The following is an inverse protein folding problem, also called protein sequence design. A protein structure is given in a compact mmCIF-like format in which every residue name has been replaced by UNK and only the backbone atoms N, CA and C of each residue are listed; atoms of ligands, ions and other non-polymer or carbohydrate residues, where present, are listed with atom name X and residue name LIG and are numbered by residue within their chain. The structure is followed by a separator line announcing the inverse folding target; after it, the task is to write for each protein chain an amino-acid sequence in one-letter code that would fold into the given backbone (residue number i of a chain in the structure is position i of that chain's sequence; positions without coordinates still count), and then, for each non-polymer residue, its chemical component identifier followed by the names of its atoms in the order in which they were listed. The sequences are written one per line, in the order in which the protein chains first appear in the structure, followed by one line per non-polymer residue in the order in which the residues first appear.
data_IF_254323134368
#
_entry.id   IF_254323134368
#
_cell.length_a   1.000
_cell.length_b   1.000
_cell.length_c   1.000
_cell.angle_alpha   90.00
_cell.angle_beta   90.00
_cell.angle_gamma   90.00
#
_symmetry.space_group_name_H-M   'P 1'
#
loop_
_entity.id
_entity.type
_entity.pdbx_description
1 polymer ?
#
# COMPACT_ATOMS: atom_id res chain seq x y z
N UNK A 1 -15.17 -18.97 -27.61
CA UNK A 1 -15.44 -18.35 -26.22
C UNK A 1 -16.35 -16.97 -26.53
N UNK A 2 -17.13 -16.49 -26.44
CA UNK A 2 -17.79 -14.89 -26.30
C UNK A 2 -17.53 -14.52 -24.70
N UNK A 3 -16.46 -13.33 -25.32
CA UNK A 3 -16.28 -12.59 -24.36
C UNK A 3 -16.90 -11.60 -23.62
N UNK A 4 -18.42 -12.50 -22.72
CA UNK A 4 -19.01 -11.66 -21.62
C UNK A 4 -18.66 -10.02 -21.26
N UNK A 5 -18.05 -9.17 -21.93
CA UNK A 5 -17.88 -8.16 -21.21
C UNK A 5 -19.23 -7.77 -20.78
N UNK A 6 -18.82 -6.99 -19.49
CA UNK A 6 -20.24 -6.71 -18.80
C UNK A 6 -20.40 -5.54 -19.81
N UNK A 7 -21.28 -4.66 -19.62
CA UNK A 7 -21.61 -3.24 -20.44
C UNK A 7 -22.38 -2.49 -19.61
N UNK A 8 -20.96 -1.82 -19.26
CA UNK A 8 -21.35 -0.42 -18.06
C UNK A 8 -20.75 0.83 -18.92
N UNK A 9 -21.40 2.05 -18.39
CA UNK A 9 -21.14 3.47 -19.19
C UNK A 9 -19.52 3.83 -18.59
N UNK A 10 -19.09 3.38 -17.85
CA UNK A 10 -18.02 3.83 -17.04
C UNK A 10 -17.31 2.79 -16.07
N UNK A 11 -16.16 2.74 -15.41
CA UNK A 11 -15.46 1.74 -15.17
C UNK A 11 -14.69 2.26 -13.97
N UNK A 12 -14.67 1.95 -12.53
CA UNK A 12 -13.55 2.58 -11.86
C UNK A 12 -13.17 1.33 -11.28
N UNK A 13 -11.83 1.00 -11.42
CA UNK A 13 -10.72 -0.16 -10.60
C UNK A 13 -10.04 0.27 -9.85
N UNK A 14 -9.83 -0.73 -8.83
CA UNK A 14 -8.91 -0.47 -7.89
C UNK A 14 -7.05 -0.60 -8.42
N UNK A 15 -6.17 -0.10 -7.94
CA UNK A 15 -4.68 -0.45 -8.30
C UNK A 15 -4.14 -1.23 -8.07
N UNK A 16 -3.96 -1.46 -6.46
CA UNK A 16 -2.97 -2.34 -5.66
C UNK A 16 -3.49 -3.55 -5.35
N UNK A 17 -2.93 -4.63 -6.43
CA UNK A 17 -3.50 -5.85 -6.34
C UNK A 17 -4.76 -6.51 -6.92
N UNK A 18 -4.94 -5.66 -8.15
CA UNK A 18 -5.70 -5.47 -9.12
C UNK A 18 -5.44 -5.12 -10.30
N UNK A 19 -5.14 -4.53 -10.55
CA UNK A 19 -3.95 -4.01 -11.49
C UNK A 19 -2.49 -4.21 -11.49
N UNK A 20 -2.28 -3.99 -10.47
CA UNK A 20 -1.00 -4.29 -10.25
C UNK A 20 -0.38 -5.09 -9.09
N UNK A 21 0.35 -6.02 -9.43
CA UNK A 21 0.72 -6.79 -8.16
C UNK A 21 1.80 -6.18 -7.26
N UNK A 22 1.06 -5.10 -6.60
CA UNK A 22 1.60 -4.09 -5.49
C UNK A 22 1.28 -4.65 -3.71
N UNK A 23 0.61 -5.93 -3.82
CA UNK A 23 -0.09 -6.02 -2.61
C UNK A 23 0.92 -6.72 -1.62
N UNK A 24 1.53 -7.65 -2.07
CA UNK A 24 2.47 -8.40 -1.42
C UNK A 24 3.95 -7.43 -0.75
N UNK A 25 3.76 -6.55 -1.70
CA UNK A 25 5.07 -5.47 -1.51
C UNK A 25 4.40 -4.31 -0.63
N UNK A 26 3.30 -3.81 -0.58
CA UNK A 26 2.72 -3.68 0.29
C UNK A 26 2.69 -3.80 2.27
N UNK A 27 2.48 -5.13 1.93
CA UNK A 27 2.73 -6.16 3.11
C UNK A 27 4.49 -6.07 3.62
N UNK A 28 5.29 -6.29 2.65
CA UNK A 28 6.93 -6.30 2.92
C UNK A 28 7.28 -5.47 3.63
N UNK A 29 6.96 -4.14 2.92
CA UNK A 29 7.38 -3.07 3.42
C UNK A 29 6.50 -2.20 4.91
N UNK A 30 5.78 -2.66 5.38
CA UNK A 30 5.10 -2.92 6.16
C UNK A 30 5.87 -3.58 7.28
N UNK A 31 6.13 -4.97 6.77
CA UNK A 31 6.46 -5.47 8.00
C UNK A 31 8.53 -4.90 8.26
N UNK A 32 8.47 -4.59 6.92
CA UNK A 32 10.28 -4.02 7.28
C UNK A 32 10.38 -3.21 8.16
N UNK A 33 9.20 -2.00 8.49
CA UNK A 33 9.37 -0.87 8.84
C UNK A 33 8.75 -1.10 10.51
N UNK A 34 7.96 -1.80 10.35
CA UNK A 34 7.06 -2.05 12.00
C UNK A 34 8.13 -2.85 12.90
N UNK A 35 8.35 -4.06 12.28
CA UNK A 35 9.86 -4.32 13.09
C UNK A 35 10.77 -3.82 13.37
N UNK A 36 11.51 -3.08 12.52
CA UNK A 36 12.75 -2.09 12.20
C UNK A 36 12.25 -0.86 13.28
N UNK A 37 11.13 -0.58 13.70
CA UNK A 37 10.81 0.58 14.81
C UNK A 37 10.70 0.14 16.04
N UNK A 38 9.92 -1.17 16.12
CA UNK A 38 10.09 -1.81 17.31
C UNK A 38 11.54 -2.21 17.90
N UNK A 39 12.32 -2.85 17.36
CA UNK A 39 12.99 -3.05 17.47
C UNK A 39 14.43 -1.93 17.79
N UNK A 40 14.45 -0.87 17.19
CA UNK A 40 15.10 0.71 17.02
C UNK A 40 14.43 1.30 18.60
N UNK A 41 13.04 1.37 19.03
CA UNK A 41 12.46 2.05 20.05
C UNK A 41 12.15 1.21 21.27
N UNK A 42 12.21 -0.32 21.03
CA UNK A 42 12.13 -0.81 22.40
C UNK A 42 12.64 -2.38 22.32
N UNK A 43 13.78 -2.10 22.51
CA UNK A 43 15.41 -3.45 22.06
C UNK A 43 15.34 -4.44 23.21
N UNK A 44 14.73 -4.08 24.50
CA UNK A 44 14.62 -5.14 25.44
C UNK A 44 13.52 -5.42 25.49
N UNK A 45 12.35 -5.40 24.79
CA UNK A 45 10.75 -5.82 24.21
C UNK A 45 10.66 -7.00 24.10
N UNK A 46 9.80 -7.83 24.26
CA UNK A 46 9.44 -9.05 23.92
C UNK A 46 8.14 -8.76 22.53
N UNK A 47 8.48 -8.28 21.87
CA UNK A 47 7.39 -7.93 21.19
C UNK A 47 7.28 -8.38 19.77
N UNK A 48 6.22 -9.91 19.72
CA UNK A 48 6.11 -10.19 18.54
C UNK A 48 6.07 -9.66 16.77
N UNK A 49 7.10 -9.97 16.23
CA UNK A 49 7.40 -9.51 15.04
C UNK A 49 5.75 -9.47 14.16
N UNK A 50 5.88 -8.74 13.00
CA UNK A 50 5.03 -8.44 12.68
C UNK A 50 4.70 -9.30 11.65
N UNK A 51 3.34 -10.13 11.56
CA UNK A 51 3.34 -11.25 10.55
C UNK A 51 2.67 -10.45 9.61
N UNK A 52 2.81 -10.80 8.19
CA UNK A 52 2.54 -10.27 6.55
C UNK A 52 1.03 -10.95 6.99
N UNK A 53 0.70 -12.34 7.10
CA UNK A 53 -0.36 -13.08 6.96
C UNK A 53 -1.79 -12.76 7.56
N UNK A 54 -1.72 -12.52 8.72
CA UNK A 54 -2.24 -11.80 9.98
C UNK A 54 -2.21 -10.54 10.03
N UNK A 55 -1.11 -9.58 10.58
CA UNK A 55 -1.11 -8.13 10.84
C UNK A 55 -1.78 -7.49 10.14
N UNK A 56 -0.96 -7.68 8.89
CA UNK A 56 -1.59 -6.39 7.48
C UNK A 56 -2.92 -7.32 7.23
N UNK A 57 -3.51 -8.04 7.48
CA UNK A 57 -4.87 -7.88 6.88
C UNK A 57 -5.72 -7.64 8.53
N UNK A 58 -5.21 -7.53 9.36
CA UNK A 58 -6.49 -7.15 10.54
C UNK A 58 -6.59 -5.59 10.72
N UNK A 59 -4.95 -5.48 10.46
CA UNK A 59 -4.29 -3.87 10.94
C UNK A 59 -4.10 -2.76 9.74
N UNK A 60 -4.28 -3.33 8.59
CA UNK A 60 -3.44 -2.36 7.38
C UNK A 60 -4.28 -2.51 6.45
N UNK A 61 -4.92 -3.43 5.60
CA UNK A 61 -5.41 -4.05 4.97
C UNK A 61 -7.10 -2.69 5.11
N UNK A 62 -6.95 -2.18 4.26
CA UNK A 62 -8.61 -1.37 3.70
C UNK A 62 -8.10 0.21 4.79
N UNK A 63 -6.83 0.55 5.44
CA UNK A 63 -7.13 1.03 6.45
C UNK A 63 -5.98 2.63 5.30
N UNK A 64 -6.12 3.69 6.12
CA UNK A 64 -5.27 4.77 6.18
C UNK A 64 -3.91 4.46 6.58
N UNK A 65 -2.36 5.33 5.90
CA UNK A 65 -1.51 4.44 6.53
C UNK A 65 -1.40 4.86 8.13
N UNK A 66 -2.14 6.21 8.29
CA UNK A 66 -1.84 6.52 10.11
C UNK A 66 -2.87 5.35 10.25
N UNK A 67 -3.97 5.52 10.17
CA UNK A 67 -4.64 4.01 11.13
C UNK A 67 -4.18 2.59 11.52
N UNK A 68 -3.33 2.50 10.08
CA UNK A 68 -2.74 1.20 10.16
C UNK A 68 -1.16 0.96 11.38
N UNK A 69 -0.69 2.05 11.40
CA UNK A 69 0.26 2.64 12.34
C UNK A 69 -0.77 2.53 13.84
N UNK A 70 -1.32 3.71 14.07
CA UNK A 70 -1.60 3.00 15.11
C UNK A 70 -2.65 1.70 15.68
N UNK A 71 -3.14 1.40 14.86
CA UNK A 71 -4.52 -0.16 15.23
C UNK A 71 -3.04 -1.21 15.20
N UNK A 72 -1.87 -1.25 14.85
CA UNK A 72 -0.90 -2.20 14.90
C UNK A 72 -0.28 -1.52 16.69
N UNK A 73 0.24 -0.65 16.52
CA UNK A 73 0.71 -0.32 17.53
C UNK A 73 0.43 -0.61 19.40
N UNK A 74 -1.47 -0.07 19.22
CA UNK A 74 -1.97 -0.71 19.80
C UNK A 74 -2.38 -1.86 19.98
N UNK A 75 -2.19 -2.51 19.06
CA UNK A 75 -2.08 -4.65 18.94
C UNK A 75 -1.02 -4.95 20.65
N UNK A 76 0.09 -4.47 20.19
CA UNK A 76 1.34 -4.31 20.80
C UNK A 76 1.54 -4.04 22.07
N UNK A 77 0.42 -2.66 22.66
CA UNK A 77 0.61 -2.12 23.58
C UNK A 77 1.72 -1.01 23.46
N UNK A 78 2.02 -0.57 22.29
CA UNK A 78 3.27 0.28 22.17
C UNK A 78 2.38 1.24 21.59
N UNK A 79 2.92 2.62 23.11
CA UNK A 79 1.93 4.01 23.18
C UNK A 79 3.54 4.49 22.27
N UNK A 80 2.72 5.43 21.36
CA UNK A 80 3.38 6.41 20.33
C UNK A 80 2.72 8.13 20.21
N UNK A 81 3.40 9.03 20.25
CA UNK A 81 3.01 10.40 20.12
C UNK A 81 2.19 10.15 18.53
N UNK A 82 0.62 10.46 18.59
CA UNK A 82 0.39 11.35 16.95
C UNK A 82 0.76 12.02 16.23
N UNK A 83 1.38 12.31 16.66
CA UNK A 83 2.63 14.11 15.79
C UNK A 83 1.63 14.71 14.80
N UNK A 84 2.36 15.56 14.06
CA UNK A 84 1.21 16.04 12.90
C UNK A 84 1.22 15.63 11.56
N UNK A 85 0.41 16.25 10.85
CA UNK A 85 0.74 15.64 9.73
C UNK A 85 1.95 15.75 8.48
N UNK A 86 2.71 17.38 8.91
CA UNK A 86 4.07 17.51 8.57
C UNK A 86 5.18 17.36 9.10
N UNK A 87 4.97 16.23 10.09
CA UNK A 87 6.05 15.45 10.65
C UNK A 87 6.76 14.82 9.46
N UNK A 88 8.47 14.84 10.06
CA UNK A 88 9.06 14.25 8.85
C UNK A 88 9.33 12.26 8.86
N UNK A 89 10.04 11.89 8.17
CA UNK A 89 9.35 10.30 8.00
C UNK A 89 10.94 9.50 9.34
N UNK A 90 11.80 10.79 9.85
CA UNK A 90 12.12 10.27 10.78
C UNK A 90 12.06 10.45 12.58
N UNK A 91 10.72 11.71 12.14
CA UNK A 91 10.00 11.57 13.84
C UNK A 91 9.58 10.07 14.05
N UNK A 92 9.84 10.17 15.30
CA UNK A 92 9.22 8.85 16.51
C UNK A 92 7.58 9.60 16.54
N UNK A 93 6.22 9.07 15.43
CA UNK A 93 5.40 9.75 15.74
C UNK A 93 4.62 8.72 14.78
N UNK A 94 3.38 8.96 15.13
CA UNK A 94 2.31 8.27 14.32
C UNK A 94 2.16 8.58 12.43
N UNK A 95 1.92 9.86 12.44
CA UNK A 95 2.63 10.66 11.07
C UNK A 95 3.73 9.92 10.19
N UNK A 96 5.02 10.11 11.59
CA UNK A 96 6.18 10.11 11.16
C UNK A 96 6.69 8.77 10.28
N UNK A 97 5.89 8.00 11.13
CA UNK A 97 5.89 6.52 10.64
C UNK A 97 5.05 5.84 9.10
N UNK A 98 4.03 6.62 9.25
CA UNK A 98 3.12 6.32 7.73
C UNK A 98 3.81 7.40 7.01
N UNK A 99 4.57 8.33 7.09
CA UNK A 99 5.36 9.13 5.82
C UNK A 99 6.26 8.32 5.76
N UNK A 100 7.28 7.74 6.61
CA UNK A 100 8.79 6.83 6.58
C UNK A 100 7.99 5.59 6.03
N UNK A 101 6.77 4.72 5.93
CA UNK A 101 6.51 3.51 5.13
C UNK A 101 5.98 4.33 4.11
N UNK A 102 5.13 5.21 3.25
CA UNK A 102 4.91 5.99 2.11
C UNK A 102 6.95 5.85 1.21
N UNK A 103 7.79 6.69 1.73
CA UNK A 103 9.03 6.63 1.44
C UNK A 103 9.49 5.58 1.06
N UNK A 104 9.90 4.60 2.40
CA UNK A 104 10.31 3.18 1.49
C UNK A 104 9.74 2.29 0.70
N UNK A 105 7.96 2.35 0.79
CA UNK A 105 7.53 1.66 -0.44
C UNK A 105 7.90 2.16 -2.03
N UNK A 106 7.61 4.15 -2.00
CA UNK A 106 7.96 4.65 -2.97
C UNK A 106 9.59 4.08 -3.54
N UNK A 107 10.49 4.41 -2.84
CA UNK A 107 11.78 3.58 -3.29
C UNK A 107 12.14 2.26 -3.48
N UNK A 108 11.42 1.28 -3.25
CA UNK A 108 11.34 -0.31 -3.58
C UNK A 108 10.58 -0.11 -4.97
N UNK A 109 9.54 0.50 -5.06
CA UNK A 109 9.39 0.62 -6.27
C UNK A 109 9.92 1.38 -7.45
N UNK A 110 10.84 2.52 -6.99
CA UNK A 110 12.02 3.15 -8.01
C UNK A 110 12.96 1.79 -8.52
N UNK A 111 13.16 0.79 -7.77
CA UNK A 111 14.21 0.35 -7.70
C UNK A 111 13.87 -1.02 -8.83
N UNK A 112 13.24 -1.94 -8.04
CA UNK A 112 11.85 -3.01 -8.83
C UNK A 112 11.03 -2.84 -10.03
N UNK A 113 10.74 -1.42 -10.01
CA UNK A 113 9.20 -1.62 -10.48
C UNK A 113 8.62 -2.21 -10.14
N UNK A 114 7.75 -2.30 -11.97
CA UNK A 114 5.88 -2.98 -11.02
C UNK A 114 5.60 -3.95 -11.82
N UNK A 115 5.05 -5.07 -11.36
CA UNK A 115 4.26 -5.82 -11.92
C UNK A 115 2.80 -5.59 -12.62
N UNK A 116 2.51 -5.60 -13.61
CA UNK A 116 1.09 -5.25 -14.31
C UNK A 116 0.38 -7.09 -14.51
N UNK A 117 -0.58 -7.08 -13.67
CA UNK A 117 -1.61 -8.26 -13.93
C UNK A 117 -1.98 -8.58 -15.64
N UNK A 118 -1.65 -9.65 -16.31
CA UNK A 118 -1.48 -9.31 -17.94
C UNK A 118 -3.02 -9.83 -18.04
N UNK A 119 -4.23 -9.97 -17.30
CA UNK A 119 -5.60 -10.08 -17.44
C UNK A 119 -5.93 -8.92 -17.43
N UNK A 120 -5.79 -7.53 -16.32
CA UNK A 120 -5.91 -6.24 -16.05
C UNK A 120 -5.70 -5.74 -17.16
N UNK A 121 -3.80 -5.68 -17.94
CA UNK A 121 -3.95 -5.05 -18.18
C UNK A 121 -4.85 -5.32 -19.83
N UNK A 122 -5.03 -5.92 -20.57
CA UNK A 122 -5.94 -6.79 -21.53
C UNK A 122 -6.69 -5.89 -21.22
N UNK A 123 -7.53 -6.05 -20.07
CA UNK A 123 -8.93 -5.83 -19.75
C UNK A 123 -8.93 -4.02 -19.50
N UNK A 124 -7.66 -3.48 -19.19
CA UNK A 124 -7.84 -1.54 -19.89
C UNK A 124 -7.19 -1.67 -21.04
N UNK A 125 -6.48 -2.26 -21.58
CA UNK A 125 -6.68 -2.03 -23.03
C UNK A 125 -7.72 -2.13 -24.02
N UNK A 126 -8.41 -3.32 -23.72
CA UNK A 126 -10.17 -2.75 -24.07
C UNK A 126 -10.99 -1.96 -23.93
N UNK A 127 -10.40 -1.77 -22.47
CA UNK A 127 -11.61 -0.39 -22.47
C UNK A 127 -10.84 0.78 -22.75
N UNK A 128 -9.76 1.05 -23.30
CA UNK A 128 -9.25 2.09 -24.25
C UNK A 128 -9.70 2.27 -25.36
N UNK A 129 -9.60 1.00 -25.92
CA UNK A 129 -9.97 1.12 -26.93
C UNK A 129 -11.60 1.04 -27.33
N UNK A 130 -12.42 0.98 -26.78
CA UNK A 130 -14.05 1.47 -26.48
C UNK A 130 -14.14 2.47 -26.09
N UNK A 131 -13.38 3.06 -25.91
CA UNK A 131 -13.24 5.34 -25.31
C UNK A 131 -14.36 5.00 -24.21
N UNK A 132 -14.68 4.18 -23.05
CA UNK A 132 -15.03 4.32 -22.00
C UNK A 132 -14.78 4.84 -21.22
N UNK A 133 -15.46 5.67 -20.40
CA UNK A 133 -14.85 6.41 -19.13
C UNK A 133 -14.56 5.36 -17.80
N UNK A 134 -13.05 5.37 -17.64
CA UNK A 134 -12.20 4.71 -16.79
C UNK A 134 -11.22 5.14 -15.56
N UNK A 135 -11.38 5.20 -14.34
CA UNK A 135 -10.48 5.73 -13.00
C UNK A 135 -9.95 4.60 -12.82
N UNK A 136 -8.51 4.85 -12.21
CA UNK A 136 -7.77 4.11 -11.43
C UNK A 136 -7.81 4.73 -10.17
N UNK A 137 -8.17 3.42 -8.98
CA UNK A 137 -8.25 4.13 -7.84
C UNK A 137 -7.14 3.74 -6.93
N UNK A 138 -6.68 4.44 -5.63
CA UNK A 138 -5.60 3.69 -4.75
C UNK A 138 -6.10 4.99 -4.17
N UNK A 139 -5.96 3.61 -2.61
CA UNK A 139 -5.23 4.60 -0.74
C UNK A 139 -4.10 5.16 -0.92
N UNK A 140 -3.23 4.49 -1.57
CA UNK A 140 -1.21 4.57 -1.81
C UNK A 140 -1.30 6.12 -2.30
N UNK A 141 -0.34 6.77 -1.64
CA UNK A 141 0.34 8.02 -1.63
C UNK A 141 1.69 8.05 -3.00
N UNK A 142 1.56 6.95 -3.63
CA UNK A 142 2.54 6.48 -4.53
C UNK A 142 2.13 6.20 -6.04
N UNK A 143 0.68 6.42 -5.73
CA UNK A 143 -0.18 5.56 -6.88
C UNK A 143 0.31 6.21 -8.36
N UNK A 144 0.73 7.68 -8.63
CA UNK A 144 1.73 7.85 -9.47
C UNK A 144 2.59 7.28 -10.22
N UNK A 145 3.60 7.08 -9.37
CA UNK A 145 4.21 6.34 -9.25
C UNK A 145 4.28 5.03 -10.25
N UNK A 146 3.58 4.38 -9.18
CA UNK A 146 3.12 3.01 -9.78
C UNK A 146 2.62 2.80 -11.48
N UNK A 147 2.09 3.55 -11.27
CA UNK A 147 0.96 3.85 -12.90
C UNK A 147 2.09 4.13 -13.79
N UNK A 148 3.24 4.97 -13.62
CA UNK A 148 4.20 5.18 -14.59
C UNK A 148 5.65 4.45 -14.26
N UNK A 149 5.38 3.48 -13.78
CA UNK A 149 6.37 2.34 -13.62
C UNK A 149 5.77 1.23 -14.29
N UNK A 150 4.55 1.19 -13.93
CA UNK A 150 3.30 0.01 -15.08
C UNK A 150 3.54 -0.18 -16.38
N UNK A 151 3.60 1.59 -17.04
CA UNK A 151 3.94 2.02 -18.23
C UNK A 151 2.08 2.07 -18.74
N UNK A 152 1.51 2.78 -17.30
CA UNK A 152 -0.18 2.58 -17.57
C UNK A 152 -0.62 4.45 -17.78
#
# INVERSE_FOLDING_TARGET
MQDTVLEFDAYIIDLDGVVTDTAALHARTWKTLLDGFVAEAHPNAEVKPFRTSVDYQQHIRGHSHIDGVRRYLRSRAIALPDGAPGDPEHAHTVHGLAKRKSVMFGKVIAERGVNVFSGSKRFLDHLGASARPTALVTASRNGEMVLERAGI
#
